data_IF_378419754512
#
_entry.id   IF_378419754512
#
_cell.length_a   1.000
_cell.length_b   1.000
_cell.length_c   1.000
_cell.angle_alpha   90.00
_cell.angle_beta   90.00
_cell.angle_gamma   90.00
#
_symmetry.space_group_name_H-M   'P 1'
#
loop_
_entity.id
_entity.type
_entity.pdbx_description
1 polymer ?
#
# COMPACT_ATOMS: atom_id res chain seq x y z
N UNK A 1 -12.50 12.43 4.27
CA UNK A 1 -11.32 13.72 4.25
C UNK A 1 -10.14 13.85 3.65
N UNK A 2 -9.82 12.96 2.46
CA UNK A 2 -9.52 12.92 0.83
C UNK A 2 -9.92 12.45 0.08
N UNK A 3 -10.94 11.49 0.41
CA UNK A 3 -12.07 11.25 -0.77
C UNK A 3 -13.00 12.38 -0.92
N UNK A 4 -13.15 12.85 0.17
CA UNK A 4 -14.43 13.89 -0.06
C UNK A 4 -14.00 15.20 -0.52
N UNK A 5 -12.94 15.38 -0.92
CA UNK A 5 -12.35 16.61 -1.40
C UNK A 5 -11.68 16.61 -3.01
N UNK A 6 -11.07 15.32 -2.94
CA UNK A 6 -10.68 14.41 -4.90
C UNK A 6 -11.53 14.90 -5.50
N UNK A 7 -11.84 14.94 -6.85
CA UNK A 7 -12.95 14.63 -7.93
C UNK A 7 -13.16 13.21 -7.83
N UNK A 8 -14.22 13.01 -7.93
CA UNK A 8 -14.35 11.55 -8.38
C UNK A 8 -14.01 10.93 -9.43
N UNK A 9 -13.09 9.42 -8.91
CA UNK A 9 -12.24 9.12 -10.12
C UNK A 9 -10.42 9.34 -9.28
N UNK A 10 -10.58 10.58 -8.89
CA UNK A 10 -9.08 10.82 -8.16
C UNK A 10 -8.03 9.48 -8.28
N UNK A 11 -6.94 9.51 -8.71
CA UNK A 11 -5.79 8.55 -8.48
C UNK A 11 -5.13 8.17 -7.48
N UNK A 12 -5.02 6.94 -6.91
CA UNK A 12 -4.15 6.69 -5.60
C UNK A 12 -3.69 5.46 -5.54
N UNK A 13 -2.42 5.57 -5.01
CA UNK A 13 -1.55 4.54 -4.35
C UNK A 13 -1.98 4.17 -2.78
N UNK A 14 -2.05 3.00 -2.86
CA UNK A 14 -2.62 2.07 -1.49
C UNK A 14 -0.80 1.66 -0.98
N UNK A 15 -0.55 2.66 0.13
CA UNK A 15 1.23 2.29 0.59
C UNK A 15 0.73 0.66 1.78
N UNK A 16 1.77 -0.29 1.14
CA UNK A 16 1.10 -1.68 2.55
C UNK A 16 2.66 -1.59 3.05
N UNK A 17 2.44 -1.28 4.42
CA UNK A 17 3.92 -1.53 5.32
C UNK A 17 3.80 -3.22 5.59
N UNK A 18 5.20 -3.44 4.85
CA UNK A 18 5.78 -5.18 4.85
C UNK A 18 7.21 -5.25 5.49
N UNK A 19 7.10 -4.49 6.39
CA UNK A 19 8.38 -4.00 7.89
C UNK A 19 9.31 -3.17 7.55
N UNK A 20 8.84 -1.78 7.20
CA UNK A 20 9.65 -0.55 7.59
C UNK A 20 8.77 0.40 8.96
N UNK A 21 7.16 0.06 9.52
CA UNK A 21 7.34 0.02 10.14
C UNK A 21 6.78 1.98 10.08
N UNK A 22 7.01 2.40 9.01
CA UNK A 22 6.46 4.35 9.24
C UNK A 22 5.55 4.80 8.83
N UNK A 23 5.11 4.23 7.43
CA UNK A 23 3.52 3.91 6.39
C UNK A 23 3.26 3.42 6.47
N UNK A 24 2.07 3.14 6.37
CA UNK A 24 1.16 2.21 5.11
C UNK A 24 0.27 1.36 5.98
N UNK A 25 -0.42 0.48 5.59
CA UNK A 25 -1.49 -0.68 6.02
C UNK A 25 -0.62 -1.48 6.28
N UNK A 26 -0.41 -2.43 7.39
CA UNK A 26 -0.15 -4.15 7.21
C UNK A 26 -0.57 -4.44 6.39
N UNK A 27 -0.13 -5.40 6.08
CA UNK A 27 -0.40 -6.59 4.54
C UNK A 27 -1.77 -7.22 5.47
N UNK A 28 -2.22 -7.45 6.49
CA UNK A 28 -3.53 -8.43 6.58
C UNK A 28 -4.41 -7.14 6.34
N UNK A 29 -4.60 -6.21 6.74
CA UNK A 29 -5.55 -5.21 6.13
C UNK A 29 -5.85 -4.26 5.32
N UNK A 30 -4.90 -4.64 4.47
CA UNK A 30 -4.42 -3.65 3.13
C UNK A 30 -5.64 -3.68 2.12
N UNK A 31 -5.85 -5.41 2.38
CA UNK A 31 -6.66 -6.01 0.83
C UNK A 31 -8.04 -5.35 1.38
N UNK A 32 -8.92 -5.34 2.50
CA UNK A 32 -9.60 -4.67 2.80
C UNK A 32 -9.79 -3.26 2.36
N UNK A 33 -8.65 -2.45 2.72
CA UNK A 33 -8.44 -1.19 2.43
C UNK A 33 -8.71 -0.80 0.99
N UNK A 34 -8.27 -1.71 0.19
CA UNK A 34 -8.08 -2.04 -1.08
C UNK A 34 -9.58 -1.60 -1.90
N UNK A 35 -10.30 -2.98 -1.04
CA UNK A 35 -11.61 -2.95 -1.71
C UNK A 35 -12.34 -1.77 -1.24
N UNK A 36 -12.21 -1.36 0.03
CA UNK A 36 -13.15 0.45 0.67
C UNK A 36 -12.56 1.42 -0.68
N UNK A 37 -11.48 1.50 -1.03
CA UNK A 37 -11.05 2.25 -2.08
C UNK A 37 -11.68 2.30 -2.96
N UNK A 38 -12.00 1.22 -4.05
CA UNK A 38 -12.26 0.67 -4.93
C UNK A 38 -13.76 1.12 -4.91
N UNK A 39 -14.53 0.55 -3.51
CA UNK A 39 -16.26 0.74 -3.52
C UNK A 39 -16.46 2.11 -3.36
N UNK A 40 -15.33 2.90 -3.18
CA UNK A 40 -15.43 4.75 -2.99
C UNK A 40 -15.03 5.49 -4.30
N UNK A 41 -15.61 6.40 -3.95
CA UNK A 41 -14.71 8.07 -5.24
C UNK A 41 -13.90 7.78 -5.67
N UNK A 42 -12.56 6.75 -5.25
CA UNK A 42 -11.52 6.89 -5.50
C UNK A 42 -10.72 6.04 -6.79
N UNK A 43 -10.02 6.19 -7.43
CA UNK A 43 -9.75 5.49 -8.26
C UNK A 43 -8.24 4.70 -7.66
N UNK A 44 -8.29 3.00 -7.39
CA UNK A 44 -6.62 2.68 -6.69
C UNK A 44 -6.32 2.17 -7.91
N UNK A 45 -5.28 3.03 -8.45
CA UNK A 45 -4.21 3.34 -9.94
C UNK A 45 -2.79 2.38 -9.48
N UNK A 46 -2.60 2.00 -7.85
CA UNK A 46 -1.42 0.90 -8.00
C UNK A 46 -1.37 0.49 -5.90
N UNK A 47 -0.67 -0.48 -5.95
CA UNK A 47 -0.43 -0.80 -4.69
C UNK A 47 1.19 -1.29 -4.55
N UNK A 48 1.57 -0.45 -3.25
CA UNK A 48 3.26 -0.57 -3.54
C UNK A 48 3.59 -0.73 -1.80
N UNK A 49 4.70 -1.09 -1.94
CA UNK A 49 5.88 -0.91 -0.26
C UNK A 49 7.13 -0.50 -0.91
N UNK A 50 8.38 0.41 0.22
CA UNK A 50 9.82 0.55 0.22
C UNK A 50 10.27 -0.40 1.08
N UNK A 51 10.87 -0.97 0.59
CA UNK A 51 12.34 -2.01 0.81
C UNK A 51 13.01 -1.18 2.54
N UNK A 52 12.93 -1.99 3.41
CA UNK A 52 13.93 -1.60 4.68
C UNK A 52 15.07 -0.94 3.78
N UNK A 53 15.79 -2.40 3.85
CA UNK A 53 17.10 -3.02 3.71
C UNK A 53 17.82 -3.12 2.43
N UNK A 54 17.41 -2.72 1.38
CA UNK A 54 17.35 -3.28 0.44
C UNK A 54 18.83 -3.06 -0.55
N UNK A 55 20.13 -2.69 0.04
CA UNK A 55 21.27 -3.47 -0.20
C UNK A 55 22.11 -3.80 0.73
N UNK A 56 21.04 -4.29 2.25
CA UNK A 56 22.02 -5.15 2.83
C UNK A 56 22.18 -6.27 3.29
N UNK A 57 19.95 -6.63 3.29
CA UNK A 57 19.77 -7.99 3.34
C UNK A 57 18.64 -8.39 2.19
N UNK A 58 18.79 -9.00 1.20
CA UNK A 58 18.05 -9.53 0.39
C UNK A 58 17.44 -10.47 0.95
N UNK A 59 17.13 -11.32 1.94
CA UNK A 59 16.40 -12.17 2.68
C UNK A 59 15.11 -11.18 2.90
N UNK A 60 15.42 -10.46 3.47
CA UNK A 60 14.70 -9.66 4.55
C UNK A 60 13.58 -8.69 3.10
N UNK A 61 14.46 -8.32 2.06
CA UNK A 61 13.91 -7.84 1.12
C UNK A 61 13.32 -8.45 0.15
N UNK A 62 13.49 -9.73 -0.08
CA UNK A 62 12.46 -10.68 -0.80
C UNK A 62 10.99 -11.26 0.11
N UNK A 63 11.61 -11.11 1.65
CA UNK A 63 10.39 -11.39 2.16
C UNK A 63 9.23 -10.14 2.20
N UNK A 64 9.60 -9.30 1.92
CA UNK A 64 8.73 -7.75 1.78
C UNK A 64 7.99 -8.15 0.09
N UNK A 65 8.92 -8.29 -0.76
CA UNK A 65 7.86 -8.39 -1.95
C UNK A 65 7.15 -9.63 -1.70
N UNK A 66 7.20 -11.05 -0.87
CA UNK A 66 5.84 -12.02 -0.83
C UNK A 66 5.32 -11.42 0.10
N UNK A 67 5.05 -10.19 0.84
CA UNK A 67 4.46 -9.91 1.99
C UNK A 67 3.62 -8.83 0.90
N UNK A 68 3.89 -8.62 0.53
CA UNK A 68 3.31 -7.42 -0.76
C UNK A 68 2.45 -8.14 -1.53
N UNK A 69 2.68 -9.14 -2.54
CA UNK A 69 1.60 -10.25 -3.19
C UNK A 69 0.72 -10.77 -2.57
#
# INVERSE_FOLDING_TARGET
ELAAAAPAGFPVHLKVDTGMHRIGAAPGPAADLARAVAAGPLRLEGVWTHFAVAEQDRDFTIGQTRALA
#
